data_IF_227500200067
#
_entry.id   IF_227500200067
#
_cell.length_a   1.000
_cell.length_b   1.000
_cell.length_c   1.000
_cell.angle_alpha   90.00
_cell.angle_beta   90.00
_cell.angle_gamma   90.00
#
_symmetry.space_group_name_H-M   'P 1'
#
loop_
_entity.id
_entity.type
_entity.pdbx_description
1 polymer ?
#
# COMPACT_ATOMS: atom_id res chain seq x y z
N UNK A 1 16.24 10.02 -12.34
CA UNK A 1 15.67 9.16 -11.12
C UNK A 1 14.73 9.90 -10.89
N UNK A 2 14.19 8.57 -9.95
CA UNK A 2 12.85 8.93 -9.31
C UNK A 2 12.94 9.81 -7.84
N UNK A 3 12.86 10.86 -7.84
CA UNK A 3 12.72 11.64 -6.15
C UNK A 3 12.38 10.64 -5.07
N UNK A 4 13.44 10.57 -4.19
CA UNK A 4 13.01 9.57 -2.40
C UNK A 4 12.08 9.74 -2.44
N UNK A 5 10.79 11.22 -2.46
CA UNK A 5 9.30 11.53 -2.36
C UNK A 5 8.99 11.61 -3.79
N UNK A 6 7.95 10.53 -4.16
CA UNK A 6 7.09 11.23 -5.48
C UNK A 6 5.70 10.87 -5.31
N UNK A 7 5.10 11.27 -6.31
CA UNK A 7 3.32 10.97 -5.94
C UNK A 7 2.86 9.86 -7.36
N UNK A 8 2.30 8.70 -6.41
CA UNK A 8 1.66 8.11 -8.10
C UNK A 8 0.04 8.72 -7.69
N UNK A 9 -0.93 8.66 -9.23
CA UNK A 9 -2.13 8.64 -9.27
C UNK A 9 -2.84 7.30 -9.52
N UNK A 10 -3.89 6.77 -9.30
CA UNK A 10 -4.71 5.88 -9.73
C UNK A 10 -6.04 6.20 -10.34
N UNK A 11 -6.08 6.13 -11.20
CA UNK A 11 -7.73 6.25 -12.29
C UNK A 11 -8.54 4.87 -12.12
N UNK A 12 -9.01 5.23 -11.82
CA UNK A 12 -10.52 4.20 -11.58
C UNK A 12 -11.33 4.09 -13.02
N UNK A 13 -11.01 2.88 -13.97
CA UNK A 13 -11.34 3.03 -15.02
C UNK A 13 -12.72 2.11 -15.43
N UNK A 14 -13.29 2.03 -14.04
CA UNK A 14 -14.80 1.34 -13.81
C UNK A 14 -15.48 1.89 -12.19
N UNK A 15 -16.30 1.33 -12.20
CA UNK A 15 -16.67 1.18 -10.58
C UNK A 15 -16.00 0.79 -8.97
N UNK A 16 -15.97 0.64 -8.38
CA UNK A 16 -14.61 0.06 -7.86
C UNK A 16 -15.18 -0.10 -6.09
N UNK A 17 -14.72 -0.40 -5.23
CA UNK A 17 -15.10 -1.28 -4.00
C UNK A 17 -13.47 -1.19 -2.97
N UNK A 18 -13.35 -0.87 -2.41
CA UNK A 18 -12.37 -1.33 -1.18
C UNK A 18 -12.79 -1.65 0.09
N UNK A 19 -13.41 -2.38 0.05
CA UNK A 19 -14.51 -2.82 1.30
C UNK A 19 -13.44 -2.04 2.78
N UNK A 20 -13.97 -2.38 3.85
CA UNK A 20 -14.12 -2.12 5.16
C UNK A 20 -13.96 -3.12 5.89
N UNK A 21 -14.33 -4.29 5.22
CA UNK A 21 -15.05 -5.62 5.67
C UNK A 21 -16.24 -5.07 6.92
N UNK A 22 -16.82 -4.57 7.08
CA UNK A 22 -18.09 -3.94 7.54
C UNK A 22 -19.16 -3.80 7.11
N UNK A 23 -20.62 -3.37 7.45
CA UNK A 23 -21.41 -2.68 6.48
C UNK A 23 -22.75 -1.82 7.61
N UNK A 24 -23.38 -1.80 7.50
CA UNK A 24 -24.58 -1.37 8.14
C UNK A 24 -25.88 -1.84 8.30
N UNK A 25 -26.51 -2.84 9.49
CA UNK A 25 -27.03 -3.80 9.70
C UNK A 25 -28.88 -3.57 8.96
N UNK A 26 -29.32 -4.05 8.25
CA UNK A 26 -30.25 -3.62 7.32
C UNK A 26 -30.61 -2.46 6.42
N UNK A 27 -29.08 -2.36 6.08
CA UNK A 27 -29.15 -1.28 4.94
C UNK A 27 -27.85 -1.39 4.36
N UNK A 28 -26.91 -1.25 4.23
CA UNK A 28 -25.32 -1.92 3.33
C UNK A 28 -24.91 -3.13 3.66
N UNK A 29 -24.54 -3.74 3.01
CA UNK A 29 -23.70 -5.03 3.79
C UNK A 29 -22.22 -4.64 3.78
N UNK A 30 -21.36 -3.62 2.81
CA UNK A 30 -20.68 -4.02 3.15
C UNK A 30 -19.87 -1.91 2.27
N UNK A 31 -19.29 -1.70 3.18
CA UNK A 31 -19.31 -0.17 3.23
C UNK A 31 -17.84 -0.15 2.18
N UNK A 32 -17.73 0.82 1.74
CA UNK A 32 -16.44 1.35 1.13
C UNK A 32 -15.28 2.08 1.90
N UNK A 33 -14.25 1.75 2.47
CA UNK A 33 -13.04 2.49 2.97
C UNK A 33 -13.74 4.13 2.37
N UNK A 34 -12.97 4.48 3.96
CA UNK A 34 -13.36 6.26 3.46
C UNK A 34 -11.93 6.96 4.68
N UNK A 35 -11.68 8.27 4.48
CA UNK A 35 -10.44 8.67 5.39
C UNK A 35 -11.57 9.64 6.64
N UNK A 36 -10.51 10.16 7.47
CA UNK A 36 -11.26 10.74 8.85
C UNK A 36 -12.36 12.16 8.17
N UNK A 37 -12.05 12.68 6.75
CA UNK A 37 -13.45 13.89 6.24
C UNK A 37 -14.24 13.12 5.53
N UNK A 38 -14.54 11.66 5.66
CA UNK A 38 -15.56 10.94 5.06
C UNK A 38 -15.20 10.56 3.22
N UNK A 39 -14.14 10.89 3.05
CA UNK A 39 -14.08 10.96 1.26
C UNK A 39 -13.60 9.39 1.00
N UNK A 40 -14.03 8.64 -0.16
CA UNK A 40 -14.07 7.32 -0.71
C UNK A 40 -12.21 7.40 -0.45
N UNK A 41 -11.42 6.17 -0.09
CA UNK A 41 -10.30 6.22 -0.68
C UNK A 41 -9.82 4.82 -0.09
N UNK A 42 -8.51 4.76 -1.01
CA UNK A 42 -7.65 3.26 -0.83
C UNK A 42 -6.98 3.08 -0.26
N UNK A 43 -6.89 2.31 0.87
CA UNK A 43 -6.27 2.22 2.34
C UNK A 43 -4.07 2.03 1.64
N UNK A 44 -3.61 2.40 2.58
CA UNK A 44 -1.99 2.06 1.88
C UNK A 44 -1.84 0.54 2.09
N UNK A 45 -2.34 -0.25 3.02
CA UNK A 45 -2.22 -1.79 2.93
C UNK A 45 -2.39 -2.48 1.74
N UNK A 46 -3.95 -1.92 1.41
CA UNK A 46 -4.48 -2.21 -0.34
C UNK A 46 -3.37 -1.71 -1.48
N UNK A 47 -2.89 -0.68 -1.20
CA UNK A 47 -2.00 -0.58 -2.42
C UNK A 47 -0.53 -0.95 -2.42
N UNK A 48 0.15 -1.25 -1.23
CA UNK A 48 1.00 -2.10 -0.72
C UNK A 48 1.17 -3.42 -1.56
N UNK A 49 0.19 -4.27 -0.91
CA UNK A 49 -0.25 -5.55 -1.56
C UNK A 49 -0.26 -6.03 -3.02
N UNK A 50 -1.21 -4.84 -3.51
CA UNK A 50 -1.44 -4.84 -4.81
C UNK A 50 -0.50 -4.48 -5.84
N UNK A 51 0.68 -3.58 -5.49
CA UNK A 51 1.64 -3.49 -6.04
C UNK A 51 2.78 -4.23 -6.04
N UNK A 52 2.72 -4.76 -4.61
CA UNK A 52 3.86 -6.81 -4.41
C UNK A 52 3.40 -7.47 -4.65
N UNK A 53 2.00 -7.60 -5.42
CA UNK A 53 1.64 -8.74 -6.49
C UNK A 53 2.06 -8.48 -7.33
N UNK A 54 1.98 -7.24 -8.12
CA UNK A 54 2.23 -6.84 -9.47
C UNK A 54 4.01 -6.85 -9.82
N UNK A 55 4.55 -6.76 -8.31
CA UNK A 55 6.04 -6.66 -8.58
C UNK A 55 6.55 -8.47 -8.68
N UNK A 56 5.61 -9.13 -8.01
CA UNK A 56 6.44 -10.72 -8.16
C UNK A 56 5.83 -11.25 -8.96
N UNK A 57 4.65 -10.92 -9.41
CA UNK A 57 4.22 -11.82 -11.25
C UNK A 57 5.25 -10.90 -11.98
N UNK A 58 5.72 -9.78 -11.78
CA UNK A 58 6.80 -9.18 -12.87
C UNK A 58 8.29 -10.31 -12.75
N UNK A 59 8.93 -10.54 -11.31
CA UNK A 59 9.71 -11.33 -11.07
C UNK A 59 9.82 -12.28 -11.32
N UNK A 60 8.71 -13.29 -11.26
CA UNK A 60 8.69 -14.26 -11.48
C UNK A 60 8.69 -14.67 -12.98
N UNK A 61 8.17 -13.67 -13.64
CA UNK A 61 8.04 -13.81 -15.11
C UNK A 61 9.62 -13.64 -15.91
N UNK A 62 10.75 -12.52 -14.63
CA UNK A 62 12.02 -13.00 -15.26
C UNK A 62 12.53 -14.07 -14.86
N UNK A 63 12.41 -14.90 -13.69
CA UNK A 63 12.95 -15.35 -13.21
C UNK A 63 14.33 -15.72 -12.41
N UNK A 64 14.79 -16.80 -11.87
CA UNK A 64 16.74 -16.33 -11.00
C UNK A 64 16.08 -15.53 -9.88
N UNK A 65 17.10 -14.93 -9.51
CA UNK A 65 16.95 -14.22 -7.80
C UNK A 65 15.94 -13.30 -8.22
N UNK A 66 15.23 -12.49 -8.98
CA UNK A 66 14.58 -11.47 -9.12
C UNK A 66 13.49 -11.47 -8.34
N UNK A 67 12.97 -12.43 -7.48
CA UNK A 67 12.17 -11.90 -6.67
C UNK A 67 12.92 -11.40 -5.32
N UNK A 68 13.90 -11.69 -4.72
CA UNK A 68 14.66 -10.89 -3.58
C UNK A 68 14.51 -9.51 -3.91
N UNK A 69 14.42 -8.81 -5.17
CA UNK A 69 13.91 -7.51 -4.68
C UNK A 69 12.68 -7.07 -4.23
N UNK A 70 11.66 -8.04 -4.55
CA UNK A 70 10.22 -7.49 -3.54
C UNK A 70 11.23 -7.44 -2.34
N UNK A 71 11.29 -8.74 -1.65
CA UNK A 71 11.49 -8.23 -0.30
C UNK A 71 12.46 -7.23 0.29
N UNK A 72 13.11 -6.64 -0.64
CA UNK A 72 14.32 -5.70 -0.41
C UNK A 72 13.30 -4.43 -0.57
N UNK A 73 12.17 -4.17 -1.81
CA UNK A 73 11.20 -3.52 -1.62
C UNK A 73 10.15 -3.22 -1.06
N UNK A 74 9.60 -4.57 -0.49
CA UNK A 74 8.16 -4.00 0.31
C UNK A 74 8.43 -5.00 1.59
N UNK A 75 9.92 -5.29 2.17
CA UNK A 75 9.61 -6.30 3.16
C UNK A 75 9.66 -7.52 3.19
N UNK A 76 10.03 -8.64 4.23
CA UNK A 76 10.19 -9.58 4.48
C UNK A 76 7.97 -9.88 4.64
N UNK A 77 7.70 -11.18 4.20
CA UNK A 77 6.53 -11.69 4.69
C UNK A 77 6.39 -11.96 6.24
N UNK A 78 5.68 -12.24 6.90
CA UNK A 78 5.64 -12.72 7.93
C UNK A 78 6.00 -14.17 7.91
N UNK A 79 7.23 -14.90 8.60
CA UNK A 79 6.91 -16.44 8.32
C UNK A 79 6.32 -16.86 9.47
N UNK A 80 4.85 -18.05 8.65
CA UNK A 80 4.03 -18.04 9.36
C UNK A 80 4.61 -19.72 9.90
N UNK A 81 5.87 -20.10 9.99
CA UNK A 81 6.29 -21.48 10.13
C UNK A 81 7.37 -21.03 11.42
N UNK A 82 7.51 -19.77 11.63
CA UNK A 82 8.03 -19.04 13.12
C UNK A 82 9.53 -20.02 12.89
N UNK A 83 10.16 -19.87 12.41
CA UNK A 83 11.76 -20.22 12.32
C UNK A 83 12.50 -18.92 12.83
N UNK A 84 12.98 -18.88 13.85
CA UNK A 84 13.43 -18.08 14.74
C UNK A 84 14.63 -16.98 14.54
N UNK A 85 15.12 -17.59 13.22
CA UNK A 85 16.76 -17.39 12.78
C UNK A 85 16.31 -16.51 11.62
N UNK A 86 15.10 -15.94 10.98
CA UNK A 86 15.22 -15.54 10.09
C UNK A 86 14.65 -13.74 10.40
N UNK A 87 15.79 -12.81 10.55
CA UNK A 87 15.44 -11.70 10.83
C UNK A 87 14.22 -10.94 9.58
N UNK A 88 13.48 -10.51 10.19
CA UNK A 88 12.57 -9.86 8.93
C UNK A 88 13.20 -8.21 8.28
N UNK A 89 12.89 -8.03 7.11
CA UNK A 89 14.16 -7.24 6.25
C UNK A 89 12.97 -6.28 6.34
N UNK A 90 13.19 -4.83 6.70
CA UNK A 90 12.29 -3.99 6.53
C UNK A 90 12.18 -3.65 5.02
N UNK A 91 10.54 -2.66 4.98
CA UNK A 91 10.20 -2.15 3.41
C UNK A 91 11.16 -1.02 3.38
N UNK A 92 11.63 -0.93 2.65
CA UNK A 92 12.35 0.77 1.89
C UNK A 92 11.19 1.75 1.09
N UNK A 93 10.41 0.98 1.14
CA UNK A 93 9.18 1.42 0.05
C UNK A 93 8.44 1.76 0.96
N UNK A 94 7.64 3.26 1.51
CA UNK A 94 6.14 3.29 2.31
C UNK A 94 5.54 4.19 1.42
N UNK A 95 4.29 4.00 1.76
CA UNK A 95 2.95 4.73 0.95
C UNK A 95 1.87 5.18 1.93
N UNK A 96 1.54 6.23 1.53
CA UNK A 96 0.47 7.00 2.10
C UNK A 96 -0.95 5.62 1.34
N UNK A 97 -2.09 6.16 2.20
CA UNK A 97 -3.61 5.66 1.51
C UNK A 97 -3.91 6.87 0.14
N UNK A 98 -4.38 5.88 -0.98
CA UNK A 98 -4.56 6.42 -1.94
C UNK A 98 -5.75 7.69 -1.78
N UNK A 99 -5.86 9.35 -2.11
CA UNK A 99 -7.06 9.81 -1.50
C UNK A 99 -7.65 11.05 -2.21
N UNK A 100 -8.73 11.43 -2.37
CA UNK A 100 -9.10 12.19 -3.79
C UNK A 100 -8.12 13.54 -3.47
N UNK A 101 -7.75 14.61 -4.79
CA UNK A 101 -6.62 15.18 -4.40
C UNK A 101 -7.42 16.62 -4.24
N UNK A 102 -6.36 16.87 -3.14
CA UNK A 102 -6.89 18.22 -2.07
C UNK A 102 -7.60 19.27 -2.65
N UNK A 103 -7.57 19.77 -4.30
CA UNK A 103 -8.21 20.77 -4.69
C UNK A 103 -9.21 20.26 -5.14
N UNK A 104 -9.82 19.09 -4.92
CA UNK A 104 -11.15 18.36 -5.70
C UNK A 104 -11.50 18.92 -3.83
N UNK A 105 -10.86 17.64 -3.47
CA UNK A 105 -11.62 18.23 -1.07
C UNK A 105 -11.91 19.74 -1.11
N UNK A 106 -10.77 20.14 -1.42
CA UNK A 106 -11.26 21.64 -1.07
C UNK A 106 -12.57 22.23 -1.92
N UNK A 107 -12.42 22.12 -3.12
CA UNK A 107 -13.93 22.05 -3.40
C UNK A 107 -15.02 21.81 -2.93
N UNK A 108 -15.09 20.32 -2.68
CA UNK A 108 -16.38 20.05 -1.90
C UNK A 108 -16.63 20.43 -0.30
N UNK A 109 -15.62 20.53 0.25
CA UNK A 109 -15.24 20.85 1.81
C UNK A 109 -16.50 19.74 2.64
N UNK A 110 -16.87 20.41 3.02
CA UNK A 110 -18.22 19.91 4.12
C UNK A 110 -19.32 19.73 3.45
N UNK A 111 -19.86 19.54 2.46
CA UNK A 111 -20.82 19.15 1.41
C UNK A 111 -20.85 17.82 1.03
N UNK A 112 -22.33 17.62 2.67
CA UNK A 112 -22.35 15.70 2.44
C UNK A 112 -23.02 15.22 1.38
N UNK A 113 -23.65 16.24 0.53
CA UNK A 113 -24.34 15.76 -0.83
C UNK A 113 -23.24 15.77 -1.79
N UNK A 114 -22.09 16.39 -1.73
CA UNK A 114 -21.34 16.11 -3.24
C UNK A 114 -20.14 14.80 -2.66
N UNK A 115 -19.97 14.65 -1.32
CA UNK A 115 -19.33 13.19 -1.01
C UNK A 115 -20.06 12.20 -1.08
N UNK A 116 -21.55 12.04 -0.64
CA UNK A 116 -22.18 11.00 -1.29
C UNK A 116 -21.97 11.01 -3.16
N UNK A 117 -22.35 12.19 -3.20
CA UNK A 117 -22.16 11.65 -4.66
C UNK A 117 -20.95 10.90 -5.86
N UNK A 118 -19.84 10.91 -4.93
CA UNK A 118 -19.15 9.96 -4.94
C UNK A 118 -18.96 8.59 -5.01
N UNK A 119 -20.37 7.87 -4.49
CA UNK A 119 -20.28 6.71 -4.17
C UNK A 119 -21.52 6.75 -4.71
N UNK A 120 -21.98 4.97 -4.88
CA UNK A 120 -23.59 4.71 -5.21
C UNK A 120 -24.11 3.50 -4.36
N UNK A 121 -24.85 2.71 -4.19
CA UNK A 121 -25.14 1.73 -3.70
C UNK A 121 -25.73 1.18 -4.80
N UNK A 122 -24.78 -0.83 -5.15
CA UNK A 122 -24.86 -1.05 -5.73
C UNK A 122 -25.53 -2.62 -5.55
N UNK A 123 -26.81 -3.24 -6.15
CA UNK A 123 -27.81 -4.19 -5.35
C UNK A 123 -27.21 -5.33 -6.25
N UNK A 124 -27.25 -6.08 -5.68
CA UNK A 124 -26.87 -7.71 -6.06
C UNK A 124 -27.25 -8.89 -5.49
N UNK A 125 -27.70 -9.46 -6.33
CA UNK A 125 -28.31 -10.89 -5.91
C UNK A 125 -27.70 -12.22 -6.15
N UNK A 126 -27.75 -13.34 -5.71
CA UNK A 126 -27.70 -14.80 -6.18
C UNK A 126 -28.69 -15.28 -6.72
N UNK A 127 -28.31 -15.90 -7.67
CA UNK A 127 -29.07 -16.50 -8.84
C UNK A 127 -28.91 -17.80 -8.24
N UNK A 128 -30.40 -18.80 -7.70
CA UNK A 128 -29.84 -19.94 -7.84
C UNK A 128 -30.00 -20.74 -9.14
N UNK A 129 -28.62 -21.86 -9.15
CA UNK A 129 -28.65 -22.49 -10.30
C UNK A 129 -29.35 -23.74 -10.75
N UNK A 130 -30.12 -23.70 -9.79
CA UNK A 130 -31.65 -24.90 -10.26
C UNK A 130 -32.58 -24.14 -10.64
N UNK A 131 -33.38 -23.33 -9.82
CA UNK A 131 -34.14 -22.97 -10.10
C UNK A 131 -33.95 -21.55 -11.46
N UNK A 132 -33.05 -20.89 -11.80
CA UNK A 132 -32.15 -19.83 -12.27
C UNK A 132 -33.17 -18.52 -11.77
N UNK A 133 -33.88 -18.25 -10.48
CA UNK A 133 -34.19 -17.45 -10.10
C UNK A 133 -33.57 -16.89 -8.68
N UNK A 134 -33.48 -15.37 -8.04
CA UNK A 134 -33.19 -15.43 -7.43
C UNK A 134 -33.40 -15.87 -6.53
N UNK A 135 -32.07 -16.45 -4.83
CA UNK A 135 -32.24 -16.94 -3.68
C UNK A 135 -32.76 -16.46 -2.65
N UNK A 136 -33.86 -16.86 -2.18
CA UNK A 136 -34.01 -16.25 -1.03
C UNK A 136 -33.36 -15.28 -0.14
N UNK A 137 -33.38 -14.44 0.82
CA UNK A 137 -32.05 -13.68 1.64
C UNK A 137 -31.11 -13.74 1.06
N UNK A 138 -30.80 -13.57 -0.46
CA UNK A 138 -29.48 -13.21 -0.99
C UNK A 138 -29.71 -11.84 -1.81
N UNK A 139 -30.06 -10.45 -1.29
CA UNK A 139 -29.94 -9.58 -1.43
C UNK A 139 -28.92 -8.78 -1.30
N UNK A 140 -28.14 -8.71 -1.49
CA UNK A 140 -26.83 -7.31 -1.35
C UNK A 140 -26.75 -6.17 -2.02
N UNK A 141 -26.51 -5.46 -0.80
CA UNK A 141 -25.94 -3.86 -0.93
C UNK A 141 -24.74 -3.83 -1.06
N UNK A 142 -23.94 -3.08 -1.61
CA UNK A 142 -22.49 -3.05 -1.47
C UNK A 142 -22.34 -1.32 -2.04
N UNK A 143 -21.54 -0.69 -0.93
CA UNK A 143 -21.01 0.60 -1.81
C UNK A 143 -19.82 0.53 -2.68
N UNK A 144 -20.48 1.58 -3.86
CA UNK A 144 -19.31 1.53 -4.75
C UNK A 144 -19.04 2.72 -5.00
N UNK A 145 -17.50 3.18 -5.22
CA UNK A 145 -17.17 4.29 -5.69
C UNK A 145 -16.85 4.42 -7.43
N UNK A 146 -17.46 5.14 -8.10
CA UNK A 146 -17.90 6.02 -9.44
C UNK A 146 -16.73 5.94 -10.20
N UNK A 147 -16.75 5.30 -11.12
CA UNK A 147 -15.98 5.74 -12.54
C UNK A 147 -15.26 6.92 -12.76
N UNK A 148 -13.82 6.75 -12.78
CA UNK A 148 -13.59 8.07 -13.42
C UNK A 148 -13.18 9.16 -11.61
N UNK A 149 -13.14 8.37 -10.66
CA UNK A 149 -12.40 8.91 -9.68
C UNK A 149 -11.43 8.88 -9.97
N UNK A 150 -9.98 9.67 -9.28
CA UNK A 150 -9.02 9.99 -9.20
C UNK A 150 -8.36 9.65 -8.20
N UNK A 151 -7.60 9.38 -7.61
CA UNK A 151 -6.62 9.37 -6.19
C UNK A 151 -5.50 9.29 -6.03
N UNK A 152 -5.08 10.11 -5.50
CA UNK A 152 -3.32 9.98 -5.56
C UNK A 152 -2.57 9.62 -4.26
N UNK A 153 -1.80 9.43 -4.12
CA UNK A 153 -1.02 8.54 -2.67
C UNK A 153 0.58 9.38 -2.80
N UNK A 154 1.06 9.62 -1.70
CA UNK A 154 2.66 10.24 -1.52
C UNK A 154 3.34 8.61 -1.53
N UNK A 155 4.33 8.68 -2.04
CA UNK A 155 5.52 7.21 -1.98
C UNK A 155 6.71 8.35 -1.33
N UNK A 156 7.29 7.36 -0.48
CA UNK A 156 8.37 7.62 -0.02
C UNK A 156 9.04 6.49 0.09
N UNK A 157 10.96 6.12 -0.74
CA UNK A 157 11.73 5.50 -0.95
C UNK A 157 12.97 6.09 0.24
N UNK A 158 13.42 4.90 0.67
CA UNK A 158 14.46 4.98 1.82
C UNK A 158 15.39 5.10 1.13
N UNK A 159 16.08 4.44 0.18
CA UNK A 159 16.96 3.82 -0.89
C UNK A 159 16.53 4.45 -2.12
N UNK A 160 17.51 4.44 -3.18
CA UNK A 160 16.62 4.46 -4.97
C UNK A 160 18.14 3.90 -5.35
N UNK A 161 17.84 3.19 -6.64
CA UNK A 161 18.54 3.12 -7.68
C UNK A 161 17.95 2.45 -8.73
N UNK A 162 18.77 2.21 -10.35
CA UNK A 162 18.07 1.93 -11.18
C UNK A 162 17.29 0.87 -11.50
N UNK A 163 17.68 -0.03 -10.28
CA UNK A 163 16.89 -1.17 -10.61
C UNK A 163 15.34 -1.23 -9.77
N UNK A 164 16.03 -0.71 -8.66
CA UNK A 164 14.35 -0.33 -8.00
C UNK A 164 13.60 0.41 -8.62
N UNK A 165 14.18 1.87 -9.26
CA UNK A 165 13.14 2.46 -10.06
C UNK A 165 12.64 1.92 -11.14
N UNK A 166 12.71 1.14 -12.22
CA UNK A 166 12.63 -0.04 -13.27
C UNK A 166 11.93 -0.59 -12.73
N UNK A 167 12.24 -1.49 -11.51
CA UNK A 167 10.82 -2.61 -10.88
C UNK A 167 9.45 -1.57 -10.53
N UNK A 168 9.82 -0.53 -10.13
CA UNK A 168 8.36 0.13 -9.57
C UNK A 168 7.64 0.75 -10.44
N UNK A 169 8.62 1.18 -11.90
CA UNK A 169 7.99 1.68 -13.16
C UNK A 169 6.99 0.82 -13.55
N UNK A 170 7.72 -0.55 -13.67
CA UNK A 170 6.78 -1.40 -14.58
C UNK A 170 6.24 -2.63 -14.17
N UNK A 171 6.58 -2.17 -12.56
CA UNK A 171 5.13 -3.22 -11.76
C UNK A 171 3.73 -2.59 -11.93
N UNK A 172 4.27 -1.45 -11.75
CA UNK A 172 2.96 -0.40 -11.61
C UNK A 172 2.13 -0.48 -13.16
N UNK A 173 2.46 -0.75 -14.19
CA UNK A 173 1.71 -0.70 -15.33
C UNK A 173 1.82 -2.33 -15.60
N UNK A 174 1.59 -3.06 -14.68
CA UNK A 174 0.71 -4.08 -14.06
C UNK A 174 -0.11 -4.03 -13.37
N UNK A 175 -0.53 -3.21 -12.42
CA UNK A 175 -1.72 -3.20 -11.84
C UNK A 175 -2.51 -2.49 -12.87
N UNK A 176 -3.95 -3.26 -13.47
CA UNK A 176 -4.88 -3.05 -13.60
C UNK A 176 -6.25 -3.27 -13.18
N UNK A 177 -6.44 -3.83 -11.94
CA UNK A 177 -7.51 -3.91 -10.84
C UNK A 177 -7.19 -3.64 -9.28
N UNK A 178 -8.03 -3.12 -8.68
CA UNK A 178 -8.30 -2.94 -7.35
C UNK A 178 -8.86 -3.39 -6.70
N UNK A 179 -9.49 -3.57 -5.25
CA UNK A 179 -10.47 -4.19 -4.82
C UNK A 179 -11.13 -5.52 -4.14
N UNK A 180 -12.62 -5.34 -4.48
CA UNK A 180 -13.03 -6.91 -4.20
C UNK A 180 -13.46 -6.93 -6.15
N UNK A 181 -14.26 -8.02 -6.00
CA UNK A 181 -15.14 -8.51 -7.39
C UNK A 181 -14.35 -8.42 -8.45
N UNK A 182 -12.72 -8.17 -8.31
CA UNK A 182 -11.79 -8.09 -9.94
C UNK A 182 -12.50 -9.30 -10.76
N UNK A 183 -13.11 -9.84 -11.06
CA UNK A 183 -13.05 -10.76 -11.99
C UNK A 183 -14.55 -10.56 -12.45
N UNK A 184 -15.13 -9.91 -11.30
CA UNK A 184 -17.11 -9.87 -12.04
C UNK A 184 -16.74 -8.30 -12.68
N UNK A 185 -15.88 -7.09 -13.76
CA UNK A 185 -15.31 -6.33 -13.93
C UNK A 185 -15.62 -4.79 -12.90
N UNK A 186 -15.81 -4.93 -11.75
CA UNK A 186 -14.97 -4.01 -11.01
C UNK A 186 -13.44 -3.64 -10.39
N UNK A 187 -13.65 -2.88 -10.10
CA UNK A 187 -12.29 -2.03 -9.97
C UNK A 187 -10.85 -1.87 -11.03
N UNK A 188 -11.24 -1.80 -12.41
CA UNK A 188 -10.43 -1.73 -13.27
C UNK A 188 -9.63 0.12 -13.33
N UNK A 189 -8.54 0.09 -13.12
CA UNK A 189 -7.93 0.90 -12.89
C UNK A 189 -6.34 1.08 -13.89
N UNK A 190 -6.14 2.45 -13.23
CA UNK A 190 -4.54 2.47 -13.77
C UNK A 190 -3.71 3.37 -13.01
N UNK A 191 -2.67 2.82 -12.44
CA UNK A 191 -1.73 3.46 -11.54
C UNK A 191 -0.37 3.81 -12.67
N UNK A 192 -0.25 5.14 -12.25
CA UNK A 192 0.43 5.78 -12.76
C UNK A 192 1.73 7.00 -11.84
N UNK A 193 3.16 6.56 -12.06
CA UNK A 193 4.01 7.58 -11.19
C UNK A 193 4.19 8.84 -11.86
N UNK A 194 3.99 9.67 -11.35
CA UNK A 194 3.72 11.38 -11.30
C UNK A 194 5.01 11.53 -12.38
N UNK A 195 5.48 12.23 -13.61
CA UNK A 195 6.23 12.47 -13.64
C UNK A 195 7.27 11.56 -15.08
N UNK A 196 6.74 10.48 -14.85
CA UNK A 196 7.30 9.17 -15.67
C UNK A 196 6.79 9.53 -16.84
N UNK A 197 7.78 9.59 -18.14
CA UNK A 197 7.34 9.47 -19.11
C UNK A 197 7.35 8.10 -20.15
N UNK A 198 6.75 8.01 -21.42
CA UNK A 198 7.20 6.97 -21.98
C UNK A 198 8.64 6.28 -22.44
N UNK A 199 9.65 7.32 -22.48
CA UNK A 199 11.14 7.26 -22.80
C UNK A 199 11.46 6.79 -21.44
N UNK A 200 11.11 6.87 -20.14
CA UNK A 200 11.29 6.57 -18.86
C UNK A 200 11.12 5.05 -18.52
N UNK A 201 9.88 4.55 -19.26
CA UNK A 201 9.05 3.30 -19.33
C UNK A 201 10.01 1.98 -20.41
N UNK A 202 10.58 2.65 -21.58
CA UNK A 202 11.49 2.26 -22.49
C UNK A 202 12.79 2.18 -21.80
N UNK A 203 13.56 2.98 -21.00
CA UNK A 203 14.75 2.65 -20.56
C UNK A 203 14.57 1.89 -19.47
N UNK A 204 13.41 1.92 -18.25
CA UNK A 204 13.50 0.93 -17.12
C UNK A 204 13.33 -0.62 -18.03
N UNK A 205 13.03 -0.75 -19.38
CA UNK A 205 12.85 -1.99 -19.57
C UNK A 205 13.93 -2.38 -20.35
N UNK A 206 14.94 -1.73 -20.68
CA UNK A 206 16.42 -1.52 -21.31
C UNK A 206 17.09 -2.27 -20.31
N UNK A 207 17.32 -1.64 -19.10
CA UNK A 207 18.14 -1.71 -17.46
C UNK A 207 17.68 -3.34 -16.77
N UNK A 208 16.70 -3.44 -17.09
CA UNK A 208 15.92 -4.67 -16.55
C UNK A 208 16.65 -5.87 -17.67
N UNK A 209 16.61 -5.91 -19.16
CA UNK A 209 16.93 -6.43 -19.88
C UNK A 209 18.58 -6.61 -19.75
N UNK A 210 19.00 -6.11 -19.62
CA UNK A 210 20.62 -5.80 -19.22
C UNK A 210 21.26 -6.24 -18.38
N UNK A 211 20.26 -6.23 -17.40
CA UNK A 211 20.73 -6.87 -15.88
C UNK A 211 19.94 -8.21 -15.81
N UNK A 212 19.21 -8.59 -16.66
CA UNK A 212 18.71 -10.11 -16.74
C UNK A 212 19.55 -10.73 -17.23
N UNK A 213 20.61 -9.99 -18.42
CA UNK A 213 21.79 -11.37 -18.73
C UNK A 213 23.51 -11.01 -18.04
N UNK A 214 23.53 -9.86 -17.14
CA UNK A 214 24.35 -9.89 -16.25
C UNK A 214 24.23 -10.09 -14.84
N UNK A 215 24.51 -11.54 -14.34
CA UNK A 215 24.51 -11.95 -13.29
C UNK A 215 25.40 -11.22 -12.23
N UNK A 216 26.39 -10.96 -12.49
CA UNK A 216 27.42 -10.07 -11.89
C UNK A 216 27.21 -8.85 -10.80
N UNK A 217 26.55 -7.73 -11.84
CA UNK A 217 26.52 -6.88 -11.80
C UNK A 217 24.70 -7.05 -10.71
N UNK A 218 24.21 -8.23 -11.36
CA UNK A 218 22.75 -8.14 -10.53
C UNK A 218 23.12 -8.05 -9.24
N UNK A 219 24.02 -9.42 -8.54
CA UNK A 219 24.26 -9.81 -7.51
C UNK A 219 25.10 -8.83 -6.59
N UNK A 220 25.55 -7.95 -7.23
CA UNK A 220 26.87 -6.87 -6.54
C UNK A 220 25.30 -5.73 -6.36
N UNK A 221 24.68 -5.36 -7.32
CA UNK A 221 23.60 -4.12 -6.91
C UNK A 221 22.56 -5.07 -5.48
N UNK A 222 22.23 -5.80 -5.13
CA UNK A 222 21.89 -6.32 -4.87
C UNK A 222 22.10 -6.86 -3.89
N UNK A 223 23.27 -7.02 -3.50
CA UNK A 223 24.23 -6.81 -2.23
C UNK A 223 23.92 -5.39 -1.48
N UNK A 224 24.58 -4.31 -2.41
CA UNK A 224 24.68 -2.84 -2.42
C UNK A 224 23.65 -2.43 -1.22
N UNK A 225 22.51 -2.84 -2.19
CA UNK A 225 21.40 -2.12 -1.61
C UNK A 225 20.64 -3.09 -0.25
N UNK A 226 21.52 -4.25 -0.06
CA UNK A 226 21.28 -4.96 1.56
C UNK A 226 21.89 -4.37 2.44
N UNK A 227 22.99 -3.90 2.39
CA UNK A 227 24.11 -3.54 3.35
C UNK A 227 23.37 -1.97 4.32
N UNK A 228 23.41 -2.38 5.32
CA UNK A 228 22.76 -1.70 6.43
C UNK A 228 23.87 -0.43 6.08
N UNK A 229 23.23 0.88 5.77
CA UNK A 229 24.36 2.33 5.78
C UNK A 229 24.66 1.82 7.19
N UNK A 230 26.96 2.26 7.00
CA UNK A 230 27.36 1.34 8.45
C UNK A 230 26.96 2.31 9.42
N UNK A 231 26.84 1.41 11.01
CA UNK A 231 26.93 2.14 12.04
C UNK A 231 27.34 3.07 12.23
N UNK A 232 28.74 3.94 11.52
CA UNK A 232 29.27 4.88 11.41
C UNK A 232 28.45 6.04 11.71
N UNK A 233 27.45 6.57 11.07
CA UNK A 233 26.44 7.60 10.82
C UNK A 233 25.15 7.26 12.20
N UNK A 234 25.07 6.65 12.85
CA UNK A 234 25.12 6.52 14.20
C UNK A 234 25.87 7.32 15.07
N UNK A 235 26.00 8.53 15.35
CA UNK A 235 26.69 9.06 16.35
C UNK A 235 26.45 8.12 17.44
N UNK A 236 27.40 7.38 17.90
CA UNK A 236 27.45 7.20 19.54
C UNK A 236 27.23 7.99 19.88
N UNK A 237 26.17 8.15 20.23
CA UNK A 237 26.07 8.57 21.64
C UNK A 237 26.50 7.74 23.07
N UNK A 238 27.96 7.59 23.19
CA UNK A 238 28.67 7.31 24.15
C UNK A 238 27.84 7.98 25.53
N UNK A 239 26.29 7.64 25.92
CA UNK A 239 26.38 8.05 27.55
C UNK A 239 27.43 7.32 28.40
N UNK A 240 28.23 8.32 28.23
CA UNK A 240 29.28 8.04 29.16
C UNK A 240 28.73 7.93 31.11
N UNK A 241 29.09 6.87 31.48
CA UNK A 241 28.09 6.20 32.43
C UNK A 241 28.53 6.82 33.75
N UNK A 242 28.88 8.16 33.71
CA UNK A 242 29.08 9.30 34.86
C UNK A 242 28.39 10.17 34.60
N UNK A 243 27.39 10.60 33.23
CA UNK A 243 26.51 11.72 33.10
C UNK A 243 25.11 11.13 33.71
N UNK A 244 25.00 11.68 34.82
CA UNK A 244 23.76 11.39 35.65
C UNK A 244 22.69 12.10 35.18
N UNK A 245 22.86 13.19 34.67
CA UNK A 245 21.46 13.55 33.98
C UNK A 245 21.19 13.55 32.88
N UNK A 246 19.23 13.18 33.44
CA UNK A 246 18.50 12.79 32.34
C UNK A 246 18.30 14.28 31.39
N UNK A 247 18.36 13.79 30.47
CA UNK A 247 17.82 14.88 29.34
C UNK A 247 16.23 14.48 29.00
N UNK A 248 15.47 15.57 29.42
CA UNK A 248 14.28 15.05 28.47
C UNK A 248 14.03 15.87 27.27
N UNK A 249 13.46 15.53 25.99
CA UNK A 249 12.84 15.55 25.15
C UNK A 249 11.13 15.86 25.09
N UNK A 250 10.77 16.97 24.15
CA UNK A 250 9.49 17.04 24.09
C UNK A 250 9.50 17.06 22.72
N UNK A 251 8.03 16.16 22.44
CA UNK A 251 7.83 15.97 20.81
C UNK A 251 6.38 15.75 20.60
N UNK A 252 6.09 15.88 19.48
CA UNK A 252 4.93 16.23 19.28
C UNK A 252 4.51 14.61 17.48
N UNK A 253 3.49 14.20 18.17
CA UNK A 253 3.91 12.98 16.88
C UNK A 253 2.10 13.25 16.48
N UNK A 254 2.27 13.74 15.10
CA UNK A 254 0.92 13.64 14.40
C UNK A 254 0.71 12.01 13.64
N UNK A 255 -0.55 11.57 13.94
CA UNK A 255 -1.02 10.18 13.13
C UNK A 255 -1.55 10.59 12.07
N UNK A 256 -1.49 10.41 10.80
CA UNK A 256 -1.94 10.62 9.33
C UNK A 256 -3.04 9.26 9.25
N UNK A 257 -2.75 7.82 9.94
CA UNK A 257 -3.46 7.06 9.57
C UNK A 257 -3.98 6.19 10.94
N UNK A 258 -4.77 5.99 11.45
CA UNK A 258 -5.07 4.76 12.11
C UNK A 258 -4.16 4.36 12.75
N UNK A 259 -3.69 4.18 13.78
CA UNK A 259 -2.40 3.37 14.38
C UNK A 259 -3.05 2.37 15.77
N UNK A 260 -3.25 1.24 15.28
CA UNK A 260 -3.93 -0.30 16.35
C UNK A 260 -2.26 -0.65 16.78
N UNK A 261 -2.29 -0.80 18.18
CA UNK A 261 -1.09 -1.41 18.95
C UNK A 261 -1.62 -2.49 19.73
N UNK A 262 -1.77 -3.47 19.50
CA UNK A 262 -2.36 -4.78 19.64
C UNK A 262 -1.96 -5.41 21.23
N UNK A 263 -2.88 -5.41 22.16
CA UNK A 263 -2.03 -6.00 23.88
C UNK A 263 -2.55 -7.40 24.25
N UNK A 264 -3.61 -7.89 23.46
CA UNK A 264 -3.86 -9.39 23.51
C UNK A 264 -5.25 -9.71 22.49
N UNK A 265 -5.00 -10.21 21.98
CA UNK A 265 -6.19 -11.24 20.73
C UNK A 265 -6.64 -11.98 21.53
N UNK A 266 -8.11 -12.16 21.52
CA UNK A 266 -9.14 -12.87 22.25
C UNK A 266 -9.81 -13.58 21.11
N UNK A 267 -9.79 -14.55 20.18
CA UNK A 267 -10.56 -14.64 18.83
C UNK A 267 -10.32 -14.15 17.69
N UNK A 268 -11.43 -13.15 17.90
CA UNK A 268 -11.82 -12.42 16.76
C UNK A 268 -11.33 -11.18 17.42
N UNK A 269 -11.52 -10.79 18.00
CA UNK A 269 -11.54 -9.48 18.99
C UNK A 269 -10.04 -9.20 19.68
N UNK A 270 -9.55 -8.03 19.14
CA UNK A 270 -8.33 -7.57 19.39
C UNK A 270 -8.58 -6.31 20.08
N UNK A 271 -7.83 -6.27 21.47
CA UNK A 271 -8.14 -5.17 22.51
C UNK A 271 -6.87 -4.34 21.63
N UNK A 272 -6.99 -2.59 21.98
CA UNK A 272 -5.88 -2.26 21.21
C UNK A 272 -5.45 -1.33 22.92
N UNK A 273 -3.97 -1.00 22.58
CA UNK A 273 -3.90 0.44 23.80
C UNK A 273 -4.15 1.89 22.78
N UNK A 274 -4.48 2.99 24.05
CA UNK A 274 -5.20 3.86 23.82
C UNK A 274 -3.74 4.87 23.54
N UNK A 275 -2.94 4.07 23.89
CA UNK A 275 -1.04 4.51 24.17
C UNK A 275 -0.73 4.56 23.54
N UNK A 276 0.60 5.04 22.23
CA UNK A 276 1.56 4.06 22.27
C UNK A 276 3.06 4.28 23.23
N UNK A 277 2.98 2.58 23.50
CA UNK A 277 4.36 2.38 24.04
C UNK A 277 5.49 3.13 23.76
N UNK A 278 6.33 3.82 24.68
CA UNK A 278 7.69 4.62 24.72
C UNK A 278 8.45 3.11 23.87
N UNK A 279 8.60 1.96 23.32
CA UNK A 279 9.22 0.90 22.96
C UNK A 279 9.06 1.03 21.54
N UNK A 280 7.77 1.43 20.81
CA UNK A 280 7.59 1.82 19.63
C UNK A 280 8.53 2.72 19.15
N UNK A 281 8.90 3.72 20.07
CA UNK A 281 9.67 5.45 19.39
C UNK A 281 11.28 4.87 19.38
N UNK A 282 11.68 4.23 20.15
CA UNK A 282 12.77 4.27 20.19
C UNK A 282 13.77 3.02 19.03
N UNK A 283 12.89 2.65 18.12
CA UNK A 283 13.18 1.24 17.28
C UNK A 283 13.93 2.48 16.40
#
# INVERSE_FOLDING_TARGET
MLDNNFKIKLKMLSDWQVGTGTGIPGNIDELISRDADGFPQVPAKTLVGIWRDAMERLCDGLGGKWSDWVEVIFGSQPNIERNPKKIPVPAILSLQSARIPENLRAKIGNDVRLKQALTFTKVGVKIDGKSGTSAPDMLRFEEMGRIGTVLESNVHLEKSNEVIESLLILSAKLIERIGGKRRRGSGRCKLEIVGISKEKVKEATRIIRTLHNDETKFDELLRQTREKPDEQSAENFEVSPNDSRWKSCEYTLTLETPVSIVTAVLSNVSETLDFIPGTYLIS
#
